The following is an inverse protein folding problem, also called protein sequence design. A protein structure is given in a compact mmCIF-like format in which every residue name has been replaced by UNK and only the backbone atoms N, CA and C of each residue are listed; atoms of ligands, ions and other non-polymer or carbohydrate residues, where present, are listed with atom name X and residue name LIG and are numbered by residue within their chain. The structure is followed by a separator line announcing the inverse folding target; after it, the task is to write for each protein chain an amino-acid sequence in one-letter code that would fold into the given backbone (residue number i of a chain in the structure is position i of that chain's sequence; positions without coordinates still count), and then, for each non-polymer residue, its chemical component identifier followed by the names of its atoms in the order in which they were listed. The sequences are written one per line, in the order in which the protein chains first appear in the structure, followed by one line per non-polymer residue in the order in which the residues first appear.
data_IF_473026863930
#
_entry.id   IF_473026863930
#
_cell.length_a   1.000
_cell.length_b   1.000
_cell.length_c   1.000
_cell.angle_alpha   90.00
_cell.angle_beta   90.00
_cell.angle_gamma   90.00
#
_symmetry.space_group_name_H-M   'P 1'
#
loop_
_entity.id
_entity.type
_entity.pdbx_description
1 polymer ?
#
# COMPACT_ATOMS: atom_id res chain seq x y z
N UNK A 1 8.25 29.71 -24.48
CA UNK A 1 8.13 29.72 -23.39
C UNK A 1 7.04 29.39 -22.86
N UNK A 2 6.86 28.05 -22.20
CA UNK A 2 5.79 27.46 -21.74
C UNK A 2 5.89 27.90 -20.69
N UNK A 3 4.64 28.55 -20.18
CA UNK A 3 3.84 29.45 -19.23
C UNK A 3 3.56 27.93 -18.12
N UNK A 4 4.67 27.81 -17.60
CA UNK A 4 4.16 26.52 -15.98
C UNK A 4 3.42 27.14 -15.21
N UNK A 5 1.79 27.30 -15.00
CA UNK A 5 0.71 27.33 -14.20
C UNK A 5 1.39 26.67 -13.05
N UNK A 6 1.32 27.55 -12.00
CA UNK A 6 1.85 26.68 -11.17
C UNK A 6 0.87 26.22 -10.03
N UNK A 7 -0.24 25.56 -10.74
CA UNK A 7 -1.69 25.26 -10.05
C UNK A 7 -0.84 24.51 -8.63
N UNK A 8 -1.28 25.29 -7.53
CA UNK A 8 -1.06 24.86 -5.72
C UNK A 8 -2.12 23.67 -5.92
N UNK A 9 -1.74 22.43 -6.05
CA UNK A 9 -2.41 21.32 -5.83
C UNK A 9 -3.29 21.73 -4.49
N UNK A 10 -4.54 21.01 -4.62
CA UNK A 10 -5.59 20.91 -3.80
C UNK A 10 -5.21 20.54 -2.36
N UNK A 11 -5.32 21.90 -1.63
CA UNK A 11 -5.32 20.77 -0.12
C UNK A 11 -5.89 20.07 0.60
N UNK A 12 -6.02 18.57 0.32
CA UNK A 12 -7.22 17.99 0.79
C UNK A 12 -7.11 18.28 2.20
N UNK A 13 -8.54 17.81 3.02
CA UNK A 13 -8.84 17.60 4.16
C UNK A 13 -8.50 16.43 4.74
N UNK A 14 -7.65 16.19 5.90
CA UNK A 14 -8.19 15.23 6.72
C UNK A 14 -9.13 14.10 6.28
N UNK A 15 -10.27 14.64 6.46
CA UNK A 15 -11.38 13.82 6.16
C UNK A 15 -11.37 13.14 4.69
N UNK A 16 -10.85 13.91 4.01
CA UNK A 16 -11.10 13.49 2.37
C UNK A 16 -9.95 12.41 2.32
N UNK A 17 -8.47 12.64 3.13
CA UNK A 17 -7.58 11.56 3.14
C UNK A 17 -8.15 10.42 3.43
N UNK A 18 -8.76 10.18 4.76
CA UNK A 18 -9.71 9.13 5.16
C UNK A 18 -10.49 8.45 3.98
N UNK A 19 -11.38 9.59 4.02
CA UNK A 19 -12.48 9.28 2.54
C UNK A 19 -11.64 7.95 1.89
N UNK A 20 -10.69 8.61 0.98
CA UNK A 20 -9.73 7.82 -0.29
C UNK A 20 -8.96 7.06 0.49
N UNK A 21 -8.81 6.71 1.53
CA UNK A 21 -7.85 5.63 2.23
C UNK A 21 -8.97 4.57 2.45
N UNK A 22 -10.34 4.77 2.95
CA UNK A 22 -10.99 3.75 2.94
C UNK A 22 -11.78 3.41 1.67
N UNK A 23 -12.24 4.11 0.59
CA UNK A 23 -12.41 3.60 -0.94
C UNK A 23 -11.63 2.96 -1.37
N UNK A 24 -10.36 3.08 -1.29
CA UNK A 24 -9.15 1.96 -1.84
C UNK A 24 -8.90 0.99 -0.90
N UNK A 25 -9.15 0.60 0.21
CA UNK A 25 -9.46 -0.27 1.03
C UNK A 25 -10.27 -1.37 0.53
N UNK A 26 -11.72 -0.74 0.08
CA UNK A 26 -13.10 -1.01 -0.16
C UNK A 26 -12.75 -1.89 -1.12
N UNK A 27 -12.31 -1.14 -2.57
CA UNK A 27 -11.53 -1.54 -3.89
C UNK A 27 -11.24 -3.03 -3.87
N UNK A 28 -9.58 -2.45 -2.88
CA UNK A 28 -8.88 -3.89 -3.03
C UNK A 28 -9.51 -4.96 -2.12
N UNK A 29 -10.23 -4.92 -1.00
CA UNK A 29 -10.81 -6.20 -0.55
C UNK A 29 -12.50 -6.88 -1.54
N UNK A 30 -12.54 -5.76 -1.94
CA UNK A 30 -13.89 -6.65 -3.51
C UNK A 30 -13.19 -6.90 -4.74
N UNK A 31 -12.23 -6.47 -5.17
CA UNK A 31 -11.22 -7.09 -5.71
C UNK A 31 -10.56 -8.74 -5.81
N UNK A 32 -10.16 -9.11 -4.60
CA UNK A 32 -9.83 -10.19 -3.90
C UNK A 32 -10.18 -11.46 -4.66
N UNK A 33 -11.69 -11.54 -4.46
CA UNK A 33 -12.55 -12.91 -5.12
C UNK A 33 -12.32 -13.10 -6.54
N UNK A 34 -12.18 -12.03 -7.68
CA UNK A 34 -11.74 -11.69 -9.01
C UNK A 34 -11.09 -12.31 -9.93
N UNK A 35 -9.99 -12.81 -8.34
CA UNK A 35 -8.57 -13.20 -8.85
C UNK A 35 -8.27 -14.55 -8.13
N UNK A 36 -9.40 -14.96 -7.83
CA UNK A 36 -9.39 -16.50 -6.56
C UNK A 36 -8.25 -15.97 -5.54
N UNK A 37 -8.33 -15.11 -4.42
CA UNK A 37 -7.24 -14.56 -3.87
C UNK A 37 -8.25 -14.42 -2.84
N UNK A 38 -7.73 -14.81 -1.22
CA UNK A 38 -8.14 -15.22 -0.34
C UNK A 38 -7.57 -13.61 0.65
N UNK A 39 -8.33 -13.09 1.47
CA UNK A 39 -7.46 -12.35 2.02
C UNK A 39 -8.49 -11.64 3.69
N UNK A 40 -7.64 -11.06 4.05
CA UNK A 40 -8.32 -10.82 5.73
C UNK A 40 -7.67 -9.82 5.99
N UNK A 41 -8.50 -8.45 6.52
CA UNK A 41 -8.37 -7.53 7.15
C UNK A 41 -8.11 -7.25 8.21
N UNK A 42 -6.71 -7.23 8.79
CA UNK A 42 -6.36 -7.22 10.12
C UNK A 42 -7.50 -5.60 10.61
N UNK A 43 -7.81 -6.28 11.68
CA UNK A 43 -8.58 -4.73 12.70
C UNK A 43 -7.47 -4.72 13.64
N UNK A 44 -8.12 -3.42 14.63
CA UNK A 44 -7.48 -2.51 15.57
C UNK A 44 -8.57 -3.55 16.80
N UNK A 45 -8.31 -4.45 17.47
CA UNK A 45 -8.47 -5.01 18.78
C UNK A 45 -9.14 -3.79 20.30
N UNK A 46 -8.71 -2.55 20.01
CA UNK A 46 -8.84 -1.49 20.77
C UNK A 46 -7.88 -1.39 21.68
N UNK A 47 -7.00 -2.87 21.93
CA UNK A 47 -5.51 -2.44 22.86
C UNK A 47 -4.32 -2.04 21.81
N UNK A 48 -4.16 -3.10 21.06
CA UNK A 48 -3.67 -3.27 20.08
C UNK A 48 -3.54 -2.47 18.45
N UNK A 49 -2.64 -1.27 18.07
CA UNK A 49 -3.21 -0.85 16.67
C UNK A 49 -2.74 -2.00 16.09
N UNK A 50 -3.39 -1.97 15.04
CA UNK A 50 -3.13 -2.87 13.90
C UNK A 50 -2.27 -2.20 12.98
N UNK A 51 -1.47 -3.66 12.47
CA UNK A 51 -0.13 -3.69 12.23
C UNK A 51 0.09 -3.72 10.99
N UNK A 52 -0.71 -3.92 10.07
CA UNK A 52 -1.06 -3.43 8.40
C UNK A 52 -2.46 -3.87 8.08
N UNK A 53 -2.83 -3.44 7.14
CA UNK A 53 -4.47 -3.64 6.63
C UNK A 53 -4.82 -4.85 6.11
N UNK A 54 -3.85 -5.84 5.21
CA UNK A 54 -4.23 -7.30 4.82
C UNK A 54 -3.08 -8.24 5.15
N UNK A 55 -3.58 -9.59 5.36
CA UNK A 55 -2.90 -10.93 5.25
C UNK A 55 -3.84 -11.26 3.68
N UNK A 56 -2.78 -11.59 2.69
CA UNK A 56 -3.39 -12.52 1.67
C UNK A 56 -2.65 -13.55 1.17
N UNK A 57 -3.75 -14.62 1.52
CA UNK A 57 -2.89 -15.83 0.28
C UNK A 57 -2.87 -16.23 -0.53
N UNK A 58 -1.68 -16.29 -1.35
CA UNK A 58 -1.29 -16.66 -2.37
C UNK A 58 -0.95 -17.70 -2.83
N UNK A 59 -0.50 -18.16 -3.84
CA UNK A 59 -0.21 -19.53 -4.69
C UNK A 59 1.43 -19.65 -4.15
N UNK A 60 1.93 -18.83 -3.75
CA UNK A 60 3.78 -18.36 -3.36
C UNK A 60 3.43 -18.50 -1.71
N UNK A 61 2.35 -18.83 -1.12
CA UNK A 61 2.25 -18.50 0.51
C UNK A 61 1.65 -16.75 0.80
N UNK A 62 1.42 -16.80 1.75
CA UNK A 62 1.32 -15.56 2.78
C UNK A 62 1.53 -14.24 2.40
N UNK A 63 1.46 -13.43 2.20
CA UNK A 63 1.47 -11.77 2.01
C UNK A 63 1.13 -10.58 3.16
N UNK A 64 2.02 -10.02 3.33
CA UNK A 64 1.69 -8.79 4.55
C UNK A 64 1.16 -7.69 3.32
N UNK A 65 0.34 -6.79 3.54
CA UNK A 65 0.02 -5.64 2.73
C UNK A 65 -0.70 -4.59 3.58
N UNK A 66 0.23 -3.61 3.06
CA UNK A 66 -0.27 -1.99 3.68
C UNK A 66 -0.77 -1.70 2.61
N UNK A 67 -2.02 -0.86 2.26
CA UNK A 67 -2.55 0.02 1.65
C UNK A 67 -2.57 1.68 1.99
N UNK A 68 -2.10 2.54 0.79
CA UNK A 68 -1.56 3.84 0.79
C UNK A 68 -2.58 4.97 0.00
N UNK A 69 -2.73 6.28 0.35
CA UNK A 69 -3.47 6.69 -0.60
C UNK A 69 -2.92 7.69 -0.27
N UNK A 70 -2.50 8.62 -1.75
CA UNK A 70 -1.65 9.61 -1.55
C UNK A 70 -1.65 10.37 -3.52
N UNK A 71 -1.65 11.88 -3.31
CA UNK A 71 -1.61 12.69 -4.87
C UNK A 71 -0.10 13.03 -5.35
N UNK A 72 0.81 12.45 -4.42
CA UNK A 72 2.42 12.66 -4.90
C UNK A 72 2.99 10.98 -5.13
N UNK A 73 3.99 11.32 -6.00
CA UNK A 73 5.36 10.69 -6.21
C UNK A 73 6.07 10.11 -5.02
N UNK A 74 5.95 10.85 -4.19
CA UNK A 74 6.81 10.72 -3.00
C UNK A 74 5.99 10.35 -2.13
N UNK A 75 6.20 9.17 -1.43
CA UNK A 75 5.49 8.93 -0.22
C UNK A 75 6.46 8.95 0.89
N UNK A 76 6.12 9.58 1.91
CA UNK A 76 6.81 10.06 3.21
C UNK A 76 6.79 9.31 4.33
N UNK A 77 7.99 8.46 4.18
CA UNK A 77 8.30 7.35 5.52
C UNK A 77 7.31 7.12 6.65
N UNK A 78 7.12 8.98 7.20
CA UNK A 78 5.85 8.82 8.27
C UNK A 78 4.52 8.30 8.05
N UNK A 79 4.32 8.40 6.51
CA UNK A 79 2.98 7.49 5.89
C UNK A 79 2.31 6.20 6.70
N UNK A 80 4.02 5.69 6.65
CA UNK A 80 4.30 4.18 7.43
C UNK A 80 4.67 4.05 8.62
N UNK A 81 3.57 4.13 9.52
CA UNK A 81 3.00 4.68 11.25
C UNK A 81 4.02 3.91 11.70
N UNK A 82 5.38 4.30 12.21
CA UNK A 82 5.96 3.57 13.24
C UNK A 82 5.65 3.85 14.60
N UNK A 83 6.70 3.25 15.95
CA UNK A 83 5.71 3.46 16.79
C UNK A 83 5.50 4.88 17.66
N UNK A 84 4.43 4.98 18.03
CA UNK A 84 4.04 6.09 19.12
C UNK A 84 4.09 6.03 20.32
N UNK A 85 4.00 4.70 21.10
CA UNK A 85 4.06 4.35 22.45
C UNK A 85 4.92 3.14 22.57
N UNK A 86 5.50 3.17 23.85
CA UNK A 86 5.80 1.85 24.55
C UNK A 86 5.16 0.48 24.36
N UNK A 87 5.02 -0.22 23.95
CA UNK A 87 4.26 -1.35 23.87
C UNK A 87 3.53 -1.69 22.87
N UNK A 88 3.37 -0.61 22.28
CA UNK A 88 2.22 -0.85 21.05
C UNK A 88 3.08 -1.14 19.23
N UNK A 89 2.26 -1.64 18.73
CA UNK A 89 3.00 -2.53 17.62
C UNK A 89 2.71 -1.20 16.17
N UNK A 90 3.79 -1.25 15.92
CA UNK A 90 3.62 0.09 14.72
C UNK A 90 3.39 -0.76 12.89
N UNK A 91 3.31 0.11 12.50
CA UNK A 91 2.89 -0.77 10.68
C UNK A 91 4.50 -1.60 10.62
N UNK A 92 5.87 -1.03 10.73
CA UNK A 92 6.63 -1.38 10.03
C UNK A 92 7.79 -2.04 11.10
N UNK A 93 6.91 -2.34 12.16
CA UNK A 93 7.41 -3.45 13.54
C UNK A 93 6.43 -4.44 12.97
N UNK A 94 5.12 -4.37 12.13
CA UNK A 94 4.00 -5.58 12.05
C UNK A 94 4.28 -6.66 10.53
N UNK A 95 4.71 -5.51 10.00
CA UNK A 95 5.40 -5.85 8.50
C UNK A 95 6.75 -6.38 8.29
N UNK A 96 7.67 -6.10 9.34
CA UNK A 96 9.04 -6.90 10.05
C UNK A 96 8.94 -8.17 11.08
N UNK A 97 8.13 -8.55 11.31
CA UNK A 97 7.79 -9.98 12.21
C UNK A 97 6.63 -10.15 11.16
N UNK A 98 5.78 -10.29 10.39
CA UNK A 98 5.50 -11.14 9.53
C UNK A 98 6.62 -11.74 8.86
N UNK A 99 6.73 -11.32 7.97
CA UNK A 99 8.00 -11.51 7.02
C UNK A 99 9.11 -12.73 7.70
N UNK A 100 9.44 -12.18 9.21
CA UNK A 100 10.46 -13.08 10.08
C UNK A 100 9.53 -13.88 10.60
N UNK A 101 8.24 -14.60 10.77
CA UNK A 101 7.70 -15.33 11.04
C UNK A 101 7.17 -16.63 9.84
N UNK A 102 7.09 -15.97 8.73
CA UNK A 102 6.59 -16.91 7.58
C UNK A 102 7.98 -16.49 6.61
N UNK A 103 8.97 -16.83 7.35
CA UNK A 103 10.10 -16.51 6.60
C UNK A 103 10.37 -16.62 4.86
N UNK A 104 9.75 -15.24 4.42
CA UNK A 104 10.19 -14.76 3.58
C UNK A 104 9.84 -13.15 3.07
N UNK A 105 10.07 -12.28 2.28
CA UNK A 105 10.34 -11.36 1.66
C UNK A 105 8.75 -10.89 1.16
N UNK A 106 7.71 -11.48 1.73
CA UNK A 106 6.50 -11.31 1.11
C UNK A 106 5.62 -10.33 1.45
N UNK A 107 5.91 -9.13 2.02
CA UNK A 107 5.72 -7.69 2.60
C UNK A 107 5.16 -6.82 1.39
N UNK A 108 4.06 -6.39 1.29
CA UNK A 108 4.23 -5.00 0.26
C UNK A 108 3.34 -3.87 0.40
N UNK A 109 3.78 -2.68 0.26
CA UNK A 109 2.98 -1.62 0.43
C UNK A 109 2.43 -1.31 -1.16
N UNK A 110 1.22 -1.46 -0.97
CA UNK A 110 0.33 -0.80 -2.15
C UNK A 110 -0.07 0.49 -2.16
N UNK A 111 0.83 1.54 -3.36
CA UNK A 111 0.33 2.82 -3.30
C UNK A 111 -0.63 3.21 -4.20
N UNK A 112 -1.65 4.28 -4.18
CA UNK A 112 -2.67 4.42 -4.88
C UNK A 112 -2.03 5.96 -4.85
N UNK A 113 -1.89 6.28 -6.07
CA UNK A 113 -1.39 7.90 -6.55
C UNK A 113 -2.45 8.00 -7.15
N UNK A 114 -3.70 8.56 -6.26
CA UNK A 114 -4.67 9.53 -6.85
C UNK A 114 -4.53 10.88 -6.82
N UNK A 115 -4.24 11.65 -8.36
CA UNK A 115 -4.71 13.53 -8.84
C UNK A 115 -5.47 13.37 -9.58
N UNK A 116 -5.42 14.68 -9.84
CA UNK A 116 -6.05 15.11 -11.56
C UNK A 116 -5.59 14.55 -12.95
N UNK A 117 -4.65 14.02 -12.78
CA UNK A 117 -3.76 13.32 -13.83
C UNK A 117 -3.39 12.23 -14.09
N UNK A 118 -3.27 11.45 -12.28
CA UNK A 118 -3.41 9.81 -12.67
C UNK A 118 -3.79 9.24 -11.61
N UNK A 119 -4.24 8.14 -12.05
CA UNK A 119 -4.70 7.11 -10.96
C UNK A 119 -3.82 5.63 -11.20
N UNK A 120 -2.93 5.61 -10.26
CA UNK A 120 -2.25 4.31 -10.63
C UNK A 120 -1.75 3.99 -9.20
N UNK A 121 -1.60 2.48 -9.15
CA UNK A 121 -1.46 1.84 -8.10
C UNK A 121 0.03 1.23 -8.35
N UNK A 122 1.29 1.43 -7.17
CA UNK A 122 2.65 1.23 -7.11
C UNK A 122 2.91 0.28 -6.18
N UNK A 123 3.48 -0.96 -6.42
CA UNK A 123 3.78 -2.10 -5.49
C UNK A 123 5.00 -2.01 -5.00
N UNK A 124 5.02 -1.26 -4.07
CA UNK A 124 6.73 -1.33 -3.48
C UNK A 124 6.75 -2.44 -1.95
N UNK A 125 7.96 -3.53 -2.59
CA UNK A 125 8.47 -4.43 -1.71
C UNK A 125 8.85 -3.97 -0.26
N UNK A 126 8.48 -4.52 0.76
CA UNK A 126 8.99 -4.17 1.70
C UNK A 126 10.30 -3.74 2.12
N UNK A 127 10.59 -5.33 1.92
CA UNK A 127 12.25 -5.92 1.99
C UNK A 127 12.91 -4.93 1.62
N UNK A 128 12.90 -3.80 0.19
CA UNK A 128 13.92 -2.75 -0.33
C UNK A 128 13.78 -1.73 -0.09
N UNK A 129 12.98 -1.61 1.08
CA UNK A 129 12.15 0.17 1.59
C UNK A 129 12.59 0.04 3.11
N UNK A 130 12.65 -1.29 3.98
CA UNK A 130 12.99 -1.86 5.21
C UNK A 130 13.48 -0.42 5.81
N UNK A 131 14.57 -0.66 5.34
CA UNK A 131 15.78 -0.13 5.88
C UNK A 131 15.95 1.78 6.48
N UNK A 132 15.64 1.66 5.28
CA UNK A 132 15.38 3.41 5.52
C UNK A 132 14.41 3.69 5.90
N UNK A 133 13.28 3.15 6.10
CA UNK A 133 12.07 3.80 6.50
C UNK A 133 11.87 3.70 7.78
N UNK A 134 12.58 2.47 8.48
CA UNK A 134 12.49 1.93 9.66
C UNK A 134 13.83 2.87 10.56
N UNK A 135 15.36 3.40 9.91
CA UNK A 135 15.84 4.37 10.03
C UNK A 135 15.84 5.77 10.61
N UNK A 136 16.86 6.23 11.38
CA UNK A 136 16.90 7.51 11.75
C UNK A 136 16.37 8.99 10.83
N UNK A 137 16.90 8.59 9.56
CA UNK A 137 16.39 9.45 9.12
C UNK A 137 15.07 10.01 8.22
N UNK A 138 14.86 11.23 7.92
CA UNK A 138 13.75 11.19 7.59
C UNK A 138 13.91 11.38 6.00
N UNK A 139 12.47 11.19 5.18
CA UNK A 139 13.02 10.73 3.93
C UNK A 139 10.94 10.53 3.24
N UNK A 140 11.60 9.99 2.50
CA UNK A 140 10.14 9.68 1.53
C UNK A 140 10.58 8.31 -0.20
N UNK A 141 9.82 7.82 0.49
CA UNK A 141 10.00 6.66 -0.93
C UNK A 141 9.65 7.46 -2.31
N UNK A 142 10.06 7.30 -3.31
CA UNK A 142 10.05 8.03 -4.34
C UNK A 142 9.60 6.59 -5.19
N UNK A 143 7.97 6.62 -5.59
CA UNK A 143 7.63 5.56 -6.13
C UNK A 143 7.71 4.87 -7.60
N UNK A 144 8.35 6.22 -8.34
CA UNK A 144 8.54 5.47 -9.97
C UNK A 144 9.78 5.20 -9.80
N UNK A 145 10.75 4.39 -8.55
CA UNK A 145 11.56 3.58 -8.89
C UNK A 145 10.99 2.42 -8.51
N UNK A 146 9.60 1.76 -8.81
CA UNK A 146 8.89 0.58 -8.16
C UNK A 146 7.95 0.29 -9.44
N UNK A 147 7.69 -0.48 -9.60
CA UNK A 147 6.68 -1.27 -10.70
C UNK A 147 5.24 -0.57 -10.68
N UNK A 148 4.53 0.45 -11.09
CA UNK A 148 3.05 0.36 -11.40
C UNK A 148 2.39 -0.49 -12.22
N UNK A 149 1.48 -0.45 -11.79
CA UNK A 149 0.29 -1.29 -12.84
C UNK A 149 -0.32 -0.71 -13.34
N UNK A 150 0.43 -1.54 -14.99
CA UNK A 150 0.65 -0.52 -16.28
C UNK A 150 -1.38 -0.50 -16.57
N UNK A 151 -2.18 -1.35 -15.75
CA UNK A 151 -3.34 -0.94 -15.74
C UNK A 151 -4.01 -1.62 -14.65
N UNK A 152 -4.20 -0.67 -13.47
CA UNK A 152 -4.49 -0.61 -12.19
C UNK A 152 -6.00 -1.03 -11.93
N UNK A 153 -6.74 -0.94 -13.03
CA UNK A 153 -8.07 -1.05 -12.51
C UNK A 153 -8.63 -2.03 -14.29
N UNK A 154 -9.17 -3.07 -13.46
CA UNK A 154 -10.11 -4.17 -14.79
C UNK A 154 -11.53 -3.95 -14.67
N UNK A 155 -12.31 -3.91 -15.57
CA UNK A 155 -13.68 -3.95 -16.26
C UNK A 155 -14.10 -5.54 -15.97
N UNK A 156 -15.05 -5.75 -14.71
CA UNK A 156 -15.45 -7.32 -15.33
C UNK A 156 -17.00 -7.09 -15.26
N UNK A 157 -17.65 -6.99 -16.20
CA UNK A 157 -19.05 -6.78 -16.24
C UNK A 157 -19.02 -5.11 -16.34
N UNK A 158 -20.13 -4.74 -14.87
CA UNK A 158 -20.13 -3.11 -15.31
C UNK A 158 -19.43 -3.01 -13.27
N UNK A 159 -18.38 -3.92 -13.10
CA UNK A 159 -17.44 -3.84 -12.03
C UNK A 159 -16.48 -3.36 -12.48
N UNK A 160 -15.81 -2.34 -11.37
CA UNK A 160 -14.76 -1.73 -11.67
C UNK A 160 -13.74 -2.65 -10.68
N UNK A 161 -12.57 -3.60 -11.01
CA UNK A 161 -12.37 -3.89 -9.67
C UNK A 161 -10.38 -3.87 -9.86
N UNK A 162 -9.71 -3.66 -8.76
CA UNK A 162 -8.45 -3.31 -8.76
C UNK A 162 -7.92 -4.60 -9.74
N UNK A 163 -6.66 -4.26 -10.11
CA UNK A 163 -5.88 -5.16 -11.06
C UNK A 163 -5.20 -6.04 -9.75
N UNK A 164 -5.40 -7.22 -9.52
CA UNK A 164 -4.02 -7.97 -8.17
C UNK A 164 -3.52 -9.40 -9.12
N UNK A 165 -3.34 -9.05 -10.58
CA UNK A 165 -2.60 -10.09 -11.45
C UNK A 165 -1.26 -9.96 -10.96
N UNK A 166 -0.71 -8.41 -10.30
CA UNK A 166 0.34 -8.38 -9.53
C UNK A 166 1.17 -9.62 -9.08
N UNK A 167 -0.01 -10.15 -8.16
CA UNK A 167 0.64 -11.03 -6.75
C UNK A 167 0.62 -12.55 -7.63
N UNK A 168 0.23 -12.48 -8.84
CA UNK A 168 0.48 -13.79 -9.29
C UNK A 168 1.82 -13.90 -9.70
N UNK A 169 2.33 -12.79 -10.12
CA UNK A 169 3.63 -12.58 -10.92
C UNK A 169 4.69 -12.45 -10.16
N UNK A 170 4.19 -11.82 -9.43
CA UNK A 170 5.82 -10.97 -7.99
C UNK A 170 5.75 -12.73 -7.39
N UNK A 171 5.27 -13.77 -7.48
CA UNK A 171 6.15 -15.40 -7.30
C UNK A 171 6.85 -15.88 -8.13
N UNK A 172 7.57 -15.20 -8.80
CA UNK A 172 8.25 -15.10 -10.43
C UNK A 172 9.87 -14.84 -9.91
N UNK A 173 9.81 -13.98 -8.99
CA UNK A 173 11.16 -13.28 -8.86
C UNK A 173 11.93 -12.76 -7.58
N UNK A 174 11.26 -13.72 -5.98
CA UNK A 174 12.07 -13.88 -5.23
C UNK A 174 12.47 -15.12 -5.00
#
# INVERSE_FOLDING_TARGET
MIIMLNRKQPKYSQRDKQRRGAEFEKEFRNSLSYFNLWGHKLECDGYNPQPFDFILTTKGGACGVELKCTQSFMLPYSAIRGSKSKGKKSQREGLTEFESKIHTNKSFILVRVLNDTTDKIFVVPWAKVKDDVCGPKRGSINLLDYPATPIPWIHIGNKRVINLRFFEEVHNEV
#
